data_IF_185308551927
#
_entry.id   IF_185308551927
#
_cell.length_a   1.000
_cell.length_b   1.000
_cell.length_c   1.000
_cell.angle_alpha   90.00
_cell.angle_beta   90.00
_cell.angle_gamma   90.00
#
_symmetry.space_group_name_H-M   'P 1'
#
loop_
_entity.id
_entity.type
_entity.pdbx_description
1 polymer ?
#
# COMPACT_ATOMS: atom_id res chain seq x y z
N UNK A 1 -11.46 -4.88 -18.43
CA UNK A 1 -11.61 -5.63 -18.05
C UNK A 1 -10.96 -5.43 -16.07
N UNK A 2 -11.98 -4.58 -15.27
CA UNK A 2 -11.34 -4.32 -13.75
C UNK A 2 -10.79 -5.30 -13.28
N UNK A 3 -9.71 -5.03 -12.68
CA UNK A 3 -8.78 -6.30 -11.79
C UNK A 3 -8.76 -5.65 -10.31
N UNK A 4 -9.81 -4.83 -9.35
CA UNK A 4 -10.00 -4.68 -8.39
C UNK A 4 -10.13 -5.80 -7.67
N UNK A 5 -9.46 -5.23 -6.56
CA UNK A 5 -9.93 -6.18 -5.29
C UNK A 5 -9.53 -5.81 -4.18
N UNK A 6 -10.46 -5.86 -2.74
CA UNK A 6 -10.54 -5.59 -1.73
C UNK A 6 -10.26 -6.12 -1.03
N UNK A 7 -9.63 -6.07 0.26
CA UNK A 7 -8.63 -7.36 1.01
C UNK A 7 -8.93 -7.31 1.95
N UNK A 8 -10.00 -8.81 2.74
CA UNK A 8 -10.27 -8.17 3.77
C UNK A 8 -11.37 -6.94 4.60
N UNK A 9 -11.94 -6.54 5.31
CA UNK A 9 -12.84 -6.10 5.48
C UNK A 9 -12.14 -4.27 5.78
N UNK A 10 -10.93 -4.10 5.77
CA UNK A 10 -10.54 -2.61 5.75
C UNK A 10 -10.55 -2.33 4.23
N UNK A 11 -10.24 -0.84 4.47
CA UNK A 11 -10.32 -0.15 3.16
C UNK A 11 -8.78 -0.21 2.48
N UNK A 12 -8.32 -1.15 2.31
CA UNK A 12 -7.25 -1.67 1.35
C UNK A 12 -8.01 -2.31 0.19
N UNK A 13 -7.09 -1.75 -1.12
CA UNK A 13 -7.55 -1.87 -2.27
C UNK A 13 -5.62 -2.96 -3.19
N UNK A 14 -6.47 -3.31 -3.70
CA UNK A 14 -4.71 -3.58 -4.84
C UNK A 14 -5.13 -3.94 -6.26
N UNK A 15 -4.39 -3.03 -6.73
CA UNK A 15 -4.83 -2.78 -8.28
C UNK A 15 -3.79 -3.53 -9.07
N UNK A 16 -4.31 -3.60 -10.25
CA UNK A 16 -3.44 -4.97 -11.11
C UNK A 16 -4.07 -6.04 -11.57
N UNK A 17 -3.63 -6.48 -12.37
CA UNK A 17 -3.89 -7.65 -12.86
C UNK A 17 -2.64 -8.87 -12.02
N UNK A 18 -3.73 -9.88 -11.04
CA UNK A 18 -2.93 -10.11 -10.21
C UNK A 18 -2.29 -12.02 -10.49
N UNK A 19 -2.43 -12.14 -11.67
CA UNK A 19 -1.47 -13.00 -12.08
C UNK A 19 -0.01 -12.39 -11.91
N UNK A 20 0.39 -14.22 -11.84
CA UNK A 20 1.90 -13.81 -11.57
C UNK A 20 2.74 -13.22 -12.25
N UNK A 21 4.13 -12.34 -11.71
CA UNK A 21 4.79 -12.01 -12.39
C UNK A 21 3.99 -10.69 -13.07
N UNK A 22 3.17 -10.15 -12.47
CA UNK A 22 2.34 -8.64 -13.02
C UNK A 22 2.51 -8.01 -12.25
N UNK A 23 2.11 -6.33 -12.55
CA UNK A 23 2.64 -5.37 -11.35
C UNK A 23 1.72 -4.89 -11.11
N UNK A 24 1.58 -4.07 -9.73
CA UNK A 24 0.29 -4.04 -8.95
C UNK A 24 0.86 -3.11 -7.93
N UNK A 25 -0.03 -2.47 -7.46
CA UNK A 25 0.11 -1.32 -6.71
C UNK A 25 -1.30 -1.33 -5.53
N UNK A 26 -0.56 -0.75 -4.18
CA UNK A 26 -1.20 -1.21 -3.01
C UNK A 26 -1.87 0.25 -2.82
N UNK A 27 -3.07 0.29 -2.57
CA UNK A 27 -3.97 1.82 -2.28
C UNK A 27 -4.00 1.20 -0.58
N UNK A 28 -3.92 2.47 0.50
CA UNK A 28 -4.45 2.13 1.52
C UNK A 28 -5.09 3.98 1.55
N UNK A 29 -6.18 3.11 2.84
CA UNK A 29 -6.77 4.40 2.88
C UNK A 29 -6.27 5.34 4.30
N UNK A 30 -6.11 4.89 5.38
CA UNK A 30 -4.86 5.48 6.04
C UNK A 30 -4.12 4.62 6.20
N UNK A 31 -2.71 5.06 6.85
CA UNK A 31 -1.39 4.46 6.41
C UNK A 31 -0.52 4.52 8.05
N UNK A 32 -0.51 3.95 9.22
CA UNK A 32 0.04 4.24 10.58
C UNK A 32 1.45 3.61 10.58
N UNK A 33 1.64 2.56 10.97
CA UNK A 33 3.22 2.21 11.04
C UNK A 33 3.33 1.18 10.41
N UNK A 34 2.52 0.67 9.11
CA UNK A 34 2.92 -0.24 8.10
C UNK A 34 1.99 -1.39 8.40
N UNK A 35 1.54 -1.56 9.36
CA UNK A 35 1.30 -3.68 9.47
C UNK A 35 0.61 -3.34 8.42
N UNK A 36 -0.14 -3.13 8.34
CA UNK A 36 -1.39 -3.57 7.31
C UNK A 36 -0.98 -3.36 5.53
N UNK A 37 -0.04 -2.72 5.53
CA UNK A 37 0.49 -2.27 4.21
C UNK A 37 1.54 -3.37 4.37
N UNK A 38 2.14 -4.06 5.46
CA UNK A 38 3.39 -5.12 4.77
C UNK A 38 2.55 -6.75 5.05
N UNK A 39 1.36 -6.81 5.56
CA UNK A 39 0.77 -7.77 5.55
C UNK A 39 0.17 -7.32 3.63
N UNK A 40 -0.52 -6.76 3.18
CA UNK A 40 -0.85 -7.25 2.04
C UNK A 40 0.79 -7.12 0.78
N UNK A 41 1.36 -6.74 1.34
CA UNK A 41 2.66 -6.71 0.38
C UNK A 41 3.29 -8.18 0.21
N UNK A 42 2.63 -8.69 1.58
CA UNK A 42 3.09 -10.02 1.58
C UNK A 42 2.23 -11.10 0.97
N UNK A 43 1.11 -10.72 0.74
CA UNK A 43 -0.02 -11.30 0.27
C UNK A 43 0.21 -11.68 -1.47
N UNK A 44 0.66 -9.95 -1.70
CA UNK A 44 1.23 -9.87 -3.24
C UNK A 44 2.26 -10.58 -3.68
N UNK A 45 3.02 -10.71 -2.45
CA UNK A 45 4.46 -11.42 -2.67
C UNK A 45 3.99 -13.18 -3.07
N UNK A 46 3.45 -13.34 -2.33
CA UNK A 46 3.07 -14.78 -2.62
C UNK A 46 2.18 -15.54 -3.58
N UNK A 47 1.78 -14.34 -4.70
CA UNK A 47 1.21 -14.49 -5.81
C UNK A 47 1.89 -14.29 -6.38
N UNK A 48 3.56 -14.44 -6.57
CA UNK A 48 4.74 -13.32 -7.71
C UNK A 48 4.34 -12.54 -8.43
N UNK A 49 3.93 -11.48 -7.67
CA UNK A 49 3.34 -10.37 -8.37
C UNK A 49 4.28 -8.81 -7.77
N UNK A 50 4.99 -7.94 -8.50
CA UNK A 50 5.82 -6.83 -8.38
C UNK A 50 4.84 -5.77 -7.81
N UNK A 51 5.16 -5.30 -6.99
CA UNK A 51 4.67 -3.98 -6.23
C UNK A 51 5.39 -3.08 -6.84
N UNK A 52 5.07 -2.11 -7.38
CA UNK A 52 5.32 -0.70 -8.40
C UNK A 52 5.33 -0.24 -7.21
N UNK A 53 4.49 0.00 -6.82
CA UNK A 53 4.38 1.53 -5.99
C UNK A 53 3.00 1.14 -4.46
N UNK A 54 2.97 1.89 -3.69
CA UNK A 54 2.31 2.11 -2.53
C UNK A 54 2.05 3.65 -2.33
N UNK A 55 0.71 3.43 -1.98
CA UNK A 55 -0.37 4.57 -2.01
C UNK A 55 -1.54 4.91 -1.23
N UNK A 56 -1.12 6.04 -0.06
CA UNK A 56 -2.05 6.29 0.51
C UNK A 56 -2.32 7.27 1.01
N UNK A 57 -3.58 7.80 1.29
CA UNK A 57 -4.70 8.58 1.22
C UNK A 57 -3.67 9.81 2.48
N UNK A 58 -4.14 8.93 3.75
CA UNK A 58 -3.60 9.74 4.69
C UNK A 58 -2.07 9.13 5.31
N UNK A 59 -1.43 9.71 5.00
CA UNK A 59 0.13 9.14 6.34
C UNK A 59 -0.23 9.68 7.27
N UNK A 60 -0.23 9.28 8.88
CA UNK A 60 -0.46 9.47 9.89
C UNK A 60 0.75 9.70 10.93
N UNK A 61 2.27 9.59 9.54
CA UNK A 61 3.63 9.79 9.68
C UNK A 61 3.53 8.85 11.35
N UNK A 62 3.44 8.14 11.13
CA UNK A 62 3.88 6.93 12.90
C UNK A 62 5.03 6.01 12.17
N UNK A 63 5.39 5.83 11.23
CA UNK A 63 6.76 4.80 11.01
C UNK A 63 6.73 4.42 9.46
N UNK A 64 5.74 4.32 8.66
CA UNK A 64 5.40 3.28 7.59
C UNK A 64 6.45 3.89 6.24
N UNK A 65 6.50 5.40 6.04
CA UNK A 65 6.95 6.09 5.34
C UNK A 65 8.70 5.27 5.13
N UNK A 66 9.07 5.13 6.36
CA UNK A 66 10.70 4.74 6.62
C UNK A 66 10.48 3.46 6.02
N UNK A 67 9.38 2.48 7.15
CA UNK A 67 9.68 1.20 6.65
C UNK A 67 9.95 0.95 5.25
N UNK A 68 8.80 1.30 4.32
CA UNK A 68 8.49 1.18 3.12
C UNK A 68 9.78 1.69 2.23
N UNK A 69 10.52 2.38 2.48
CA UNK A 69 11.33 2.84 1.58
C UNK A 69 12.53 2.45 2.58
N UNK A 70 12.66 1.72 3.54
CA UNK A 70 14.04 0.63 4.37
C UNK A 70 14.18 -0.53 2.97
N UNK A 71 12.69 -0.77 2.86
CA UNK A 71 12.41 -2.33 2.31
C UNK A 71 12.45 -2.33 0.49
N UNK A 72 12.54 -1.08 0.04
CA UNK A 72 12.50 -0.52 -1.34
C UNK A 72 11.75 -0.75 -1.91
N UNK A 73 10.79 -0.46 -1.01
CA UNK A 73 9.46 0.24 -1.77
C UNK A 73 8.91 1.89 -2.27
N UNK A 74 8.27 2.25 -3.24
CA UNK A 74 8.09 3.40 -4.08
C UNK A 74 6.82 3.65 -2.39
N UNK A 75 6.87 4.80 -2.04
CA UNK A 75 5.59 5.11 -1.27
C UNK A 75 5.52 6.23 -1.60
N UNK A 76 4.04 6.81 -1.77
CA UNK A 76 3.28 7.98 -1.95
C UNK A 76 2.08 8.54 -1.26
N UNK A 77 1.70 9.59 -0.48
CA UNK A 77 0.75 9.66 0.64
C UNK A 77 0.13 11.19 -0.50
N UNK A 78 -0.99 10.80 -0.27
CA UNK A 78 -1.74 12.19 -1.05
C UNK A 78 -1.70 13.28 0.48
N UNK A 79 -2.05 12.88 1.51
CA UNK A 79 -2.02 14.07 2.76
C UNK A 79 -1.21 13.45 3.79
N UNK A 80 -0.44 14.27 4.66
CA UNK A 80 0.18 13.90 6.00
C UNK A 80 -0.76 14.54 7.14
N UNK A 81 -0.60 14.01 8.13
CA UNK A 81 -1.65 14.16 9.37
C UNK A 81 -1.04 15.43 9.64
N UNK A 82 0.56 15.75 9.46
CA UNK A 82 0.49 17.00 9.76
C UNK A 82 -0.21 17.96 8.99
N UNK A 83 -0.37 17.49 7.81
CA UNK A 83 -0.89 18.62 6.62
C UNK A 83 -2.47 18.86 7.20
N UNK A 84 -3.05 18.23 8.35
CA UNK A 84 -4.40 18.17 8.56
C UNK A 84 -4.38 19.23 10.04
N UNK A 85 -3.51 18.60 10.64
CA UNK A 85 -3.53 19.28 12.16
C UNK A 85 -2.33 20.78 11.92
N UNK A 86 -3.48 21.53 12.18
CA UNK A 86 -2.97 23.23 12.33
C UNK A 86 -2.96 24.42 13.44
#
# INVERSE_FOLDING_TARGET
MRQEKKTHGTEKWIEGDLKPHSNVVIVEDVTTKGNSVFESIERVRELECKIVEVISLVDREEGARKRLADAGYQFTSMFTISEFSH
#
